data_IF_307195705990
#
_entry.id   IF_307195705990
#
_cell.length_a   1.000
_cell.length_b   1.000
_cell.length_c   1.000
_cell.angle_alpha   90.00
_cell.angle_beta   90.00
_cell.angle_gamma   90.00
#
_symmetry.space_group_name_H-M   'P 1'
#
loop_
_entity.id
_entity.type
_entity.pdbx_description
1 polymer ?
#
# COMPACT_ATOMS: atom_id res chain seq x y z
N UNK A 1 12.91 -13.77 -8.15
CA UNK A 1 11.74 -12.74 -6.88
C UNK A 1 11.44 -11.95 -7.70
N UNK A 2 10.26 -12.50 -8.17
CA UNK A 2 8.69 -11.72 -9.00
C UNK A 2 8.47 -10.62 -8.30
N UNK A 3 8.24 -9.34 -9.07
CA UNK A 3 7.24 -8.51 -8.35
C UNK A 3 6.20 -8.69 -7.46
N UNK A 4 5.71 -8.90 -6.43
CA UNK A 4 4.22 -8.40 -5.67
C UNK A 4 3.89 -6.98 -5.97
N UNK A 5 2.96 -7.03 -7.00
CA UNK A 5 2.43 -5.72 -6.97
C UNK A 5 0.90 -6.22 -6.13
N UNK A 6 1.14 -4.99 -5.04
CA UNK A 6 0.30 -4.85 -3.99
C UNK A 6 -0.72 -3.94 -4.48
N UNK A 7 -1.94 -4.09 -4.86
CA UNK A 7 -3.17 -3.02 -5.44
C UNK A 7 -4.39 -3.14 -4.81
N UNK A 8 -4.22 -1.92 -3.84
CA UNK A 8 -5.30 -2.10 -2.92
C UNK A 8 -6.52 -1.70 -3.22
N UNK A 9 -7.93 -2.54 -3.13
CA UNK A 9 -9.22 -2.13 -3.64
C UNK A 9 -9.88 -2.59 -2.08
N UNK A 10 -11.13 -1.47 -2.09
CA UNK A 10 -12.00 -1.98 -1.56
C UNK A 10 -13.02 -2.94 -1.90
N UNK A 11 -13.85 -3.69 -1.47
CA UNK A 11 -14.45 -4.63 -2.31
C UNK A 11 -15.72 -4.54 -1.41
N UNK A 12 -16.58 -4.73 -2.08
CA UNK A 12 -17.82 -4.61 -1.53
C UNK A 12 -18.52 -5.89 -0.53
N UNK A 13 -18.61 -6.01 0.46
CA UNK A 13 -19.28 -6.12 1.49
C UNK A 13 -20.68 -7.81 1.26
N UNK A 14 -20.35 -8.65 1.23
CA UNK A 14 -21.16 -10.18 1.29
C UNK A 14 -20.36 -11.25 1.85
N UNK A 15 -18.70 -11.66 1.81
CA UNK A 15 -18.20 -12.54 2.40
C UNK A 15 -17.91 -12.62 4.06
N UNK A 16 -18.19 -11.12 4.56
CA UNK A 16 -17.69 -10.55 6.28
C UNK A 16 -18.46 -10.97 7.35
N UNK A 17 -19.37 -11.78 7.13
CA UNK A 17 -20.29 -12.12 8.65
C UNK A 17 -19.62 -12.54 9.64
N UNK A 18 -18.56 -14.09 8.99
CA UNK A 18 -17.67 -14.83 9.88
C UNK A 18 -16.15 -14.70 10.67
N UNK A 19 -16.39 -13.26 10.29
CA UNK A 19 -15.52 -12.72 11.08
C UNK A 19 -14.83 -12.47 12.79
N UNK A 20 -13.99 -13.15 13.89
CA UNK A 20 -14.09 -13.25 14.89
C UNK A 20 -14.31 -11.38 15.24
N UNK A 21 -14.80 -10.65 16.16
CA UNK A 21 -14.95 -9.16 16.67
C UNK A 21 -13.75 -8.49 17.20
N UNK A 22 -12.94 -8.35 16.21
CA UNK A 22 -11.36 -7.75 16.66
C UNK A 22 -10.42 -8.28 15.32
N UNK A 23 -10.82 -8.87 14.34
CA UNK A 23 -9.88 -9.43 13.36
C UNK A 23 -10.55 -7.91 12.09
N UNK A 24 -11.00 -6.91 12.21
CA UNK A 24 -11.41 -6.00 11.73
C UNK A 24 -10.40 -5.24 11.13
N UNK A 25 -8.91 -5.65 10.83
CA UNK A 25 -7.88 -5.35 9.94
C UNK A 25 -8.03 -4.92 8.65
N UNK A 26 -7.64 -4.11 7.97
CA UNK A 26 -7.85 -3.96 6.51
C UNK A 26 -7.39 -5.55 5.64
N UNK A 27 -8.03 -5.93 5.34
CA UNK A 27 -8.06 -7.48 4.29
C UNK A 27 -6.96 -7.10 3.30
N UNK A 28 -5.51 -7.73 3.52
CA UNK A 28 -4.67 -7.66 2.38
C UNK A 28 -4.88 -8.41 1.66
N UNK A 29 -4.59 -8.37 0.35
CA UNK A 29 -5.01 -9.39 -0.64
C UNK A 29 -3.64 -9.75 -1.51
N UNK A 30 -3.43 -10.98 -1.87
CA UNK A 30 -2.08 -10.70 -3.23
C UNK A 30 -2.58 -11.21 -4.43
N UNK A 31 -2.36 -10.19 -5.00
CA UNK A 31 -2.56 -10.38 -6.60
C UNK A 31 -1.72 -11.26 -7.41
N UNK A 32 -1.90 -12.06 -7.99
CA UNK A 32 -0.94 -12.98 -8.94
C UNK A 32 -1.78 -12.88 -10.28
N UNK A 33 -0.58 -11.95 -11.15
CA UNK A 33 -1.39 -11.53 -12.73
C UNK A 33 -1.19 -12.91 -13.26
N UNK A 34 -1.89 -13.49 -14.02
CA UNK A 34 -1.48 -14.82 -15.46
C UNK A 34 -0.45 -14.48 -16.04
N UNK A 35 -0.03 -13.67 -16.05
CA UNK A 35 1.55 -13.54 -16.94
C UNK A 35 2.63 -12.71 -16.25
N UNK A 36 3.62 -13.42 -16.65
CA UNK A 36 4.85 -12.86 -15.96
C UNK A 36 4.81 -10.78 -16.09
N UNK A 37 5.44 -10.46 -15.49
CA UNK A 37 5.38 -8.18 -14.81
C UNK A 37 6.00 -7.97 -15.45
N UNK A 38 7.74 -8.18 -16.46
CA UNK A 38 7.57 -7.44 -17.71
C UNK A 38 6.80 -7.63 -19.17
N UNK A 39 6.05 -8.89 -18.85
CA UNK A 39 5.52 -9.21 -19.95
C UNK A 39 3.97 -8.14 -19.88
N UNK A 40 3.28 -8.71 -18.42
CA UNK A 40 1.95 -6.89 -17.86
C UNK A 40 2.76 -6.01 -18.50
N UNK A 41 3.59 -5.19 -17.76
CA UNK A 41 4.04 -4.10 -17.96
C UNK A 41 4.41 -3.78 -19.65
N UNK A 42 5.29 -4.81 -20.76
CA UNK A 42 5.20 -4.03 -21.65
C UNK A 42 3.92 -3.88 -22.57
N UNK A 43 2.88 -5.03 -22.32
CA UNK A 43 1.23 -4.90 -22.68
C UNK A 43 0.26 -4.05 -22.48
N UNK A 44 0.80 -3.70 -20.82
CA UNK A 44 -0.04 -2.16 -20.45
C UNK A 44 0.36 -0.99 -21.15
N UNK A 45 2.02 -0.99 -21.38
CA UNK A 45 2.35 0.19 -22.47
C UNK A 45 2.43 -0.18 -23.72
N UNK A 46 2.45 -0.97 -24.59
CA UNK A 46 1.80 -0.90 -25.95
C UNK A 46 0.16 -0.39 -26.10
N UNK A 47 -0.49 -0.89 -25.08
CA UNK A 47 -1.85 -0.87 -24.78
C UNK A 47 -2.46 0.59 -24.23
N UNK A 48 -1.14 1.62 -23.71
CA UNK A 48 -0.99 2.91 -23.61
C UNK A 48 -2.05 2.88 -22.68
N UNK A 49 -2.26 1.85 -22.07
CA UNK A 49 -2.94 2.22 -20.14
C UNK A 49 -1.74 2.40 -19.11
N UNK A 50 -0.03 1.77 -19.33
CA UNK A 50 1.33 2.61 -18.35
C UNK A 50 1.75 3.20 -19.31
N UNK A 51 0.67 5.06 -19.01
CA UNK A 51 1.88 6.05 -19.16
C UNK A 51 2.52 6.72 -18.66
N UNK A 52 3.53 7.43 -18.76
CA UNK A 52 4.24 7.57 -17.87
C UNK A 52 3.71 8.97 -17.08
N UNK A 53 3.74 9.52 -15.81
CA UNK A 53 3.01 10.20 -15.41
C UNK A 53 3.30 11.84 -15.93
N UNK A 54 2.31 12.73 -16.22
CA UNK A 54 2.59 14.26 -16.21
C UNK A 54 3.83 15.12 -15.61
N UNK A 55 4.00 14.31 -14.24
CA UNK A 55 4.79 14.73 -13.59
C UNK A 55 6.16 14.06 -13.06
N UNK A 56 7.01 13.20 -13.96
CA UNK A 56 7.86 12.13 -14.24
C UNK A 56 7.12 11.25 -13.34
N UNK A 57 8.59 10.95 -12.82
CA UNK A 57 8.39 9.05 -12.28
C UNK A 57 8.10 9.93 -10.47
N UNK A 58 7.01 8.77 -10.27
CA UNK A 58 5.81 9.14 -9.19
C UNK A 58 5.89 7.43 -7.75
N UNK A 59 6.81 7.60 -6.77
CA UNK A 59 6.80 6.17 -6.36
C UNK A 59 6.52 5.43 -5.33
N UNK A 60 5.25 4.98 -4.62
CA UNK A 60 4.97 4.92 -3.17
C UNK A 60 6.38 4.02 -2.66
N UNK A 61 6.68 5.31 -1.43
CA UNK A 61 7.81 4.97 -0.44
C UNK A 61 6.93 4.92 0.64
N UNK A 62 5.93 4.87 1.11
CA UNK A 62 5.09 4.75 2.32
C UNK A 62 3.51 4.27 2.50
N UNK A 63 3.29 3.51 3.22
CA UNK A 63 1.53 3.39 3.44
C UNK A 63 1.05 3.39 4.85
N UNK A 64 0.55 4.38 5.39
CA UNK A 64 0.20 4.16 7.09
C UNK A 64 -0.85 3.86 7.06
N UNK A 65 -1.01 2.86 8.24
CA UNK A 65 -1.90 2.14 8.63
C UNK A 65 -2.42 2.82 10.09
N UNK A 66 -3.36 3.61 11.13
CA UNK A 66 -4.16 3.53 11.74
C UNK A 66 -4.31 2.49 12.62
N UNK A 67 -3.97 2.10 13.63
CA UNK A 67 -4.14 0.78 14.26
C UNK A 67 -4.55 0.71 15.74
N UNK A 68 -5.48 -0.27 16.88
CA UNK A 68 -5.31 -0.39 18.06
C UNK A 68 -3.58 -0.39 18.46
N UNK A 69 -3.43 -1.54 17.64
CA UNK A 69 -1.42 -1.85 18.68
C UNK A 69 -0.82 -2.17 17.13
N UNK A 70 -0.30 -1.52 17.23
CA UNK A 70 0.59 -1.06 16.41
C UNK A 70 1.92 -2.32 16.00
N UNK A 71 2.27 -2.87 17.51
CA UNK A 71 2.94 -4.37 17.60
C UNK A 71 2.31 -5.32 17.22
N UNK A 72 1.22 -5.81 17.33
CA UNK A 72 0.53 -6.83 17.43
C UNK A 72 0.24 -6.60 15.76
N UNK A 73 -0.20 -5.63 14.87
CA UNK A 73 -0.16 -5.35 13.62
C UNK A 73 0.71 -5.85 12.82
N UNK A 74 2.27 -5.12 13.16
CA UNK A 74 3.40 -5.79 12.66
C UNK A 74 3.62 -7.17 12.92
N UNK A 75 3.68 -7.71 14.08
CA UNK A 75 4.11 -8.96 14.03
C UNK A 75 3.00 -10.04 13.45
N UNK A 76 1.67 -9.67 13.16
CA UNK A 76 1.05 -10.50 12.33
C UNK A 76 0.97 -10.06 11.08
N UNK A 77 1.79 -9.15 10.15
CA UNK A 77 1.77 -8.67 8.90
C UNK A 77 3.09 -9.42 8.13
N UNK A 78 4.26 -9.48 9.20
CA UNK A 78 5.36 -10.15 9.51
C UNK A 78 5.56 -11.77 9.55
N UNK A 79 4.06 -12.38 10.29
CA UNK A 79 4.65 -13.25 9.94
C UNK A 79 3.09 -14.16 8.55
N UNK A 80 2.59 -13.03 8.34
CA UNK A 80 1.86 -13.62 7.13
C UNK A 80 2.47 -13.52 6.05
N UNK A 81 3.40 -12.50 5.36
CA UNK A 81 4.16 -12.05 4.78
C UNK A 81 5.26 -12.14 4.57
N UNK A 82 5.99 -12.19 5.36
CA UNK A 82 7.49 -12.21 5.69
C UNK A 82 8.41 -10.63 5.13
N UNK A 83 7.43 -9.67 5.62
CA UNK A 83 8.18 -8.63 5.31
C UNK A 83 9.23 -8.09 6.22
N UNK A 84 10.29 -7.90 6.00
CA UNK A 84 11.81 -7.59 6.55
C UNK A 84 11.00 -6.06 7.96
N UNK A 85 11.46 -6.83 9.25
CA UNK A 85 10.83 -5.79 10.21
C UNK A 85 11.17 -4.39 10.48
N UNK A 86 11.04 -3.30 10.52
CA UNK A 86 11.72 -1.72 11.16
C UNK A 86 11.31 -1.50 12.29
N UNK A 87 11.71 -0.58 13.01
CA UNK A 87 11.22 0.10 14.39
C UNK A 87 9.86 0.81 14.07
N UNK A 88 9.30 1.29 12.78
CA UNK A 88 8.05 1.24 13.19
C UNK A 88 7.33 0.97 12.70
N UNK A 89 7.41 -0.32 11.46
CA UNK A 89 6.83 -1.20 10.44
C UNK A 89 7.30 -2.45 10.15
N UNK A 90 6.90 -2.09 8.63
CA UNK A 90 7.54 -3.75 7.73
C UNK A 90 8.42 -2.91 6.85
N UNK A 91 8.95 -3.43 5.68
CA UNK A 91 9.64 -3.05 4.49
C UNK A 91 9.32 -4.44 3.64
N UNK A 92 8.69 -3.93 2.36
CA UNK A 92 8.73 -4.86 0.99
C UNK A 92 9.44 -4.21 0.39
N UNK A 93 11.09 -4.59 -0.08
CA UNK A 93 12.25 -4.05 -0.47
C UNK A 93 11.98 -2.92 -0.69
N UNK A 94 11.49 -1.64 -1.81
CA UNK A 94 11.76 -0.20 -1.07
C UNK A 94 10.35 0.49 -0.53
N UNK A 95 9.61 -0.10 -0.60
CA UNK A 95 8.14 0.12 0.41
C UNK A 95 8.16 -0.16 1.94
N UNK A 96 7.79 0.57 2.45
CA UNK A 96 7.56 0.98 4.27
C UNK A 96 5.82 0.60 4.30
N UNK A 97 5.15 -0.59 5.24
CA UNK A 97 4.11 -0.28 5.72
C UNK A 97 4.50 0.06 7.39
N UNK A 98 3.76 1.26 7.73
CA UNK A 98 4.03 2.00 8.84
C UNK A 98 2.97 1.63 9.75
N UNK A 99 2.87 1.27 11.31
CA UNK A 99 1.75 1.48 11.71
C UNK A 99 1.90 2.60 12.93
N UNK A 100 0.31 3.42 13.06
CA UNK A 100 0.64 4.21 13.48
C UNK A 100 -0.77 3.92 14.78
N UNK A 101 -0.61 4.20 16.40
CA UNK A 101 -1.83 4.05 17.20
C UNK A 101 -2.83 4.50 16.78
N UNK A 102 -3.77 3.88 16.71
CA UNK A 102 -5.12 4.85 16.92
C UNK A 102 -6.70 4.05 16.57
N UNK A 103 -7.86 4.26 16.43
CA UNK A 103 -8.85 3.54 16.67
C UNK A 103 -9.41 3.24 15.40
N UNK A 104 -8.79 4.81 14.35
CA UNK A 104 -9.62 4.29 12.44
C UNK A 104 -9.72 2.53 12.46
N UNK A 105 -8.20 1.85 12.41
CA UNK A 105 -8.30 0.74 12.16
C UNK A 105 -8.27 0.51 10.26
N UNK A 106 -7.27 1.60 9.83
CA UNK A 106 -7.24 1.64 8.49
C UNK A 106 -6.29 2.35 7.62
N UNK A 107 -5.87 2.36 6.18
CA UNK A 107 -5.17 3.15 5.86
C UNK A 107 -5.30 4.98 6.19
N UNK A 108 -4.28 5.33 6.40
CA UNK A 108 -4.85 6.69 6.68
C UNK A 108 -3.83 7.64 5.91
N UNK A 109 -2.94 7.19 5.55
CA UNK A 109 -1.78 7.87 4.63
C UNK A 109 -0.68 7.31 3.73
N UNK A 110 -0.98 7.97 2.54
CA UNK A 110 0.42 7.41 1.28
C UNK A 110 1.08 8.69 1.31
N UNK A 111 2.49 8.36 1.43
CA UNK A 111 3.87 8.85 0.83
C UNK A 111 4.47 8.82 -0.24
N UNK A 112 4.61 9.21 -1.11
CA UNK A 112 5.29 9.26 -3.00
C UNK A 112 6.63 9.97 -2.76
N UNK A 113 7.36 9.29 -3.26
CA UNK A 113 8.53 9.96 -3.72
C UNK A 113 8.21 10.65 -5.21
N UNK A 114 8.61 11.85 -5.12
CA UNK A 114 8.30 12.87 -6.91
C UNK A 114 9.36 12.89 -7.52
N UNK A 115 10.15 12.80 -8.53
CA UNK A 115 10.93 13.41 -9.47
C UNK A 115 10.62 14.83 -9.59
N UNK A 116 9.53 15.39 -9.67
CA UNK A 116 9.41 16.91 -9.73
C UNK A 116 9.23 17.81 -8.65
N UNK A 117 10.06 18.47 -8.79
CA UNK A 117 10.40 19.11 -7.46
C UNK A 117 9.21 20.16 -6.85
N UNK A 118 8.06 20.10 -7.68
CA UNK A 118 6.86 21.67 -7.49
C UNK A 118 6.17 20.41 -6.41
N UNK A 119 5.75 18.90 -6.47
CA UNK A 119 5.15 18.16 -5.49
C UNK A 119 6.02 17.85 -4.49
N UNK A 120 7.35 18.10 -4.41
CA UNK A 120 7.71 18.15 -3.30
C UNK A 120 7.01 19.03 -1.72
N UNK A 121 6.79 18.13 -0.86
CA UNK A 121 6.22 18.93 0.14
C UNK A 121 4.35 18.74 0.01
N UNK A 122 3.86 18.47 -0.99
CA UNK A 122 2.44 18.72 -1.39
C UNK A 122 2.28 17.62 -0.83
N UNK A 123 0.14 18.28 -0.68
CA UNK A 123 -0.70 17.22 -0.19
C UNK A 123 -1.70 17.37 -0.32
N UNK A 124 -2.51 16.52 -0.49
CA UNK A 124 -3.97 16.26 -0.96
C UNK A 124 -4.95 15.28 -0.10
N UNK A 125 -6.01 15.56 0.33
CA UNK A 125 -7.41 14.53 0.73
C UNK A 125 -7.85 14.03 -0.42
N UNK A 126 -8.18 12.58 -0.33
CA UNK A 126 -9.18 12.31 -1.36
C UNK A 126 -10.34 11.14 0.09
N UNK A 127 -10.96 11.89 0.30
CA UNK A 127 -12.26 11.16 1.33
C UNK A 127 -11.41 11.33 2.52
N UNK A 128 -11.05 10.27 3.24
CA UNK A 128 -10.32 9.75 4.37
C UNK A 128 -9.00 9.71 4.41
N UNK A 129 -8.23 9.55 3.30
CA UNK A 129 -7.29 9.11 3.28
C UNK A 129 -6.11 10.81 2.69
N UNK A 130 -4.88 10.77 3.42
CA UNK A 130 -3.96 11.52 2.79
C UNK A 130 -3.32 11.49 1.91
N UNK A 131 -2.89 11.87 0.95
CA UNK A 131 -1.49 11.65 -0.44
C UNK A 131 -0.84 12.79 0.25
N UNK A 132 0.75 12.37 0.44
CA UNK A 132 1.95 13.51 0.36
C UNK A 132 3.45 13.07 -0.32
N UNK A 133 3.91 14.10 -1.29
CA UNK A 133 4.69 13.95 -2.19
C UNK A 133 6.43 14.61 -0.80
N UNK A 134 7.05 13.86 -0.90
CA UNK A 134 8.67 13.86 -0.63
C UNK A 134 9.50 14.20 -1.45
#
# INVERSE_FOLDING_TARGET
MDSVHHIWCPLSSQEFQDLPDGAETTLTFVLQWGEDDNARLTRLRAQGLDKPHPAGEVTLQSAIFEVQDPQAAREHWHALFGFNELSEGLSAGQQRFLFRQGEANRLVELVFNASDPSLKGQRFRVGRGEYRFQ
#
